data_IF_100367608471
#
_entry.id   IF_100367608471
#
_cell.length_a   1.000
_cell.length_b   1.000
_cell.length_c   1.000
_cell.angle_alpha   90.00
_cell.angle_beta   90.00
_cell.angle_gamma   90.00
#
_symmetry.space_group_name_H-M   'P 1'
#
loop_
_entity.id
_entity.type
_entity.pdbx_description
1 polymer ?
#
# COMPACT_ATOMS: atom_id res chain seq x y z
N UNK A 1 -27.35 -5.81 -1.55
CA UNK A 1 -26.59 -5.51 -1.33
C UNK A 1 -25.27 -4.47 -1.45
N UNK A 2 -25.17 -3.48 -0.50
CA UNK A 2 -24.94 -1.73 -1.27
C UNK A 2 -23.60 -1.84 -1.86
N UNK A 3 -22.98 -1.32 -2.97
CA UNK A 3 -21.94 -0.85 -3.10
C UNK A 3 -21.54 -1.82 -4.10
N UNK A 4 -22.08 -2.60 -5.05
CA UNK A 4 -21.93 -3.87 -5.70
C UNK A 4 -20.61 -3.95 -6.89
N UNK A 5 -20.71 -2.77 -7.28
CA UNK A 5 -19.52 -2.11 -8.42
C UNK A 5 -18.23 -1.91 -7.46
N UNK A 6 -18.15 -1.77 -6.62
CA UNK A 6 -16.89 -0.98 -5.76
C UNK A 6 -16.27 -2.94 -5.04
N UNK A 7 -17.31 -3.16 -4.89
CA UNK A 7 -17.43 -4.43 -4.22
C UNK A 7 -16.57 -5.44 -5.30
N UNK A 8 -17.14 -5.83 -6.47
CA UNK A 8 -16.36 -6.56 -7.32
C UNK A 8 -15.19 -5.92 -7.91
N UNK A 9 -14.82 -4.57 -7.89
CA UNK A 9 -13.37 -4.05 -8.13
C UNK A 9 -12.25 -4.47 -6.57
N UNK A 10 -13.05 -4.55 -5.56
CA UNK A 10 -11.98 -5.03 -4.28
C UNK A 10 -11.79 -6.43 -4.45
N UNK A 11 -12.96 -7.38 -5.14
CA UNK A 11 -12.63 -9.07 -4.96
C UNK A 11 -11.68 -9.20 -6.35
N UNK A 12 -11.65 -8.34 -7.52
CA UNK A 12 -10.51 -8.05 -8.42
C UNK A 12 -9.43 -8.06 -8.17
N UNK A 13 -9.18 -6.70 -7.34
CA UNK A 13 -8.14 -6.64 -6.52
C UNK A 13 -7.61 -7.48 -5.67
N UNK A 14 -7.87 -8.35 -4.83
CA UNK A 14 -7.74 -9.60 -3.98
C UNK A 14 -7.10 -10.88 -4.64
N UNK A 15 -7.91 -10.68 -6.02
CA UNK A 15 -7.60 -11.84 -7.04
C UNK A 15 -6.34 -11.51 -7.34
N UNK A 16 -5.74 -10.71 -7.76
CA UNK A 16 -4.82 -10.20 -8.90
C UNK A 16 -3.36 -10.26 -7.60
N UNK A 17 -4.01 -9.52 -6.29
CA UNK A 17 -2.37 -9.76 -5.13
C UNK A 17 -2.37 -11.37 -5.15
N UNK A 18 -3.17 -12.45 -5.02
CA UNK A 18 -2.98 -13.60 -4.98
C UNK A 18 -2.19 -13.99 -6.11
N UNK A 19 -2.74 -14.31 -7.87
CA UNK A 19 -2.83 -14.55 -8.53
C UNK A 19 -0.65 -14.20 -8.63
N UNK A 20 -0.58 -12.80 -8.13
CA UNK A 20 0.81 -12.70 -8.32
C UNK A 20 1.68 -12.81 -7.32
N UNK A 21 1.19 -13.75 -6.49
CA UNK A 21 1.83 -14.38 -5.44
C UNK A 21 2.02 -13.42 -4.24
N UNK A 22 1.93 -12.42 -4.20
CA UNK A 22 1.95 -10.90 -2.55
C UNK A 22 1.23 -11.43 -1.47
N UNK A 23 0.84 -12.70 -1.73
CA UNK A 23 -0.20 -12.59 -0.23
C UNK A 23 -0.32 -14.76 -0.62
N UNK A 24 -0.32 -14.75 1.04
CA UNK A 24 -0.50 -16.41 1.02
C UNK A 24 -1.33 -16.80 2.47
N UNK A 25 -1.61 -17.81 1.95
CA UNK A 25 -2.97 -18.08 3.00
C UNK A 25 -4.21 -17.49 2.98
N UNK A 26 -4.07 -16.77 4.46
CA UNK A 26 -5.21 -15.81 4.61
C UNK A 26 -5.01 -14.12 5.01
N UNK A 27 -3.63 -14.22 4.76
CA UNK A 27 -2.46 -12.62 4.74
C UNK A 27 -2.63 -11.75 3.70
N UNK A 28 -2.18 -10.40 4.00
CA UNK A 28 -3.02 -9.18 3.20
C UNK A 28 -4.71 -8.45 4.08
N UNK A 29 -5.10 -7.49 3.34
CA UNK A 29 -5.87 -6.90 3.67
C UNK A 29 -6.51 -5.62 2.79
N UNK A 30 -7.29 -5.07 2.64
CA UNK A 30 -7.80 -4.38 1.77
C UNK A 30 -8.92 -3.66 2.16
N UNK A 31 -9.21 -2.20 1.98
CA UNK A 31 -10.43 -1.42 2.92
C UNK A 31 -10.29 -0.24 1.32
N UNK A 32 -11.35 0.34 1.46
CA UNK A 32 -11.65 1.52 0.73
C UNK A 32 -13.19 2.18 1.09
N UNK A 33 -12.88 3.67 1.48
CA UNK A 33 -13.95 4.61 1.88
C UNK A 33 -14.99 4.59 1.35
N UNK A 34 -16.01 4.69 2.19
CA UNK A 34 -16.95 4.53 0.99
C UNK A 34 -17.94 6.08 0.76
N UNK A 35 -19.16 6.66 0.18
CA UNK A 35 -19.21 7.69 0.59
C UNK A 35 -20.43 8.48 1.77
N UNK A 36 -20.77 7.55 2.78
CA UNK A 36 -20.87 7.79 3.75
C UNK A 36 -20.04 8.33 4.80
N UNK A 37 -18.96 7.60 4.68
CA UNK A 37 -17.55 7.97 5.62
C UNK A 37 -17.27 6.41 6.01
N UNK A 38 -17.99 5.76 6.31
CA UNK A 38 -17.75 4.18 6.67
C UNK A 38 -16.76 3.76 5.72
N UNK A 39 -15.98 2.34 5.78
CA UNK A 39 -15.29 1.36 5.30
C UNK A 39 -15.57 -0.06 4.69
N UNK A 40 -15.84 0.03 3.32
CA UNK A 40 -15.66 -1.70 2.82
C UNK A 40 -14.57 -2.13 2.89
N UNK A 41 -14.04 -3.87 3.69
CA UNK A 41 -13.33 -4.16 4.29
C UNK A 41 -13.24 -5.68 3.71
N UNK A 42 -11.97 -6.54 3.68
CA UNK A 42 -11.63 -7.63 3.85
C UNK A 42 -11.98 -8.31 4.70
N UNK A 43 -12.57 -9.44 4.78
CA UNK A 43 -12.77 -10.26 6.15
C UNK A 43 -11.47 -10.98 6.71
N UNK A 44 -11.40 -11.34 8.28
CA UNK A 44 -9.94 -11.83 8.65
C UNK A 44 -10.04 -13.34 7.77
N UNK A 45 -9.03 -14.15 8.06
CA UNK A 45 -9.11 -15.40 8.03
C UNK A 45 -9.51 -16.05 6.66
N UNK A 46 -9.88 -15.23 5.79
CA UNK A 46 -10.05 -15.97 3.64
C UNK A 46 -8.75 -15.59 3.67
N UNK A 47 -8.39 -16.22 2.64
CA UNK A 47 -7.93 -15.99 1.56
C UNK A 47 -7.78 -15.13 0.24
N UNK A 48 -7.06 -14.13 -0.11
CA UNK A 48 -7.79 -13.12 -1.03
C UNK A 48 -8.20 -13.74 -2.64
N UNK A 49 -7.78 -15.06 -2.68
CA UNK A 49 -8.56 -15.99 -3.99
C UNK A 49 -9.94 -16.26 -3.67
N UNK A 50 -10.59 -16.40 -2.15
CA UNK A 50 -11.88 -16.79 -2.71
C UNK A 50 -12.87 -15.69 -1.52
N UNK A 51 -12.32 -14.22 -2.02
CA UNK A 51 -13.07 -13.48 -1.59
C UNK A 51 -14.18 -13.38 -2.61
N UNK A 52 -15.15 -12.65 -2.13
CA UNK A 52 -16.46 -12.71 -2.82
C UNK A 52 -17.47 -10.97 -2.45
N UNK A 53 -17.96 -10.81 -3.31
CA UNK A 53 -18.73 -9.41 -2.66
C UNK A 53 -19.57 -9.74 -1.24
N UNK A 54 -20.44 -10.67 -1.24
CA UNK A 54 -21.07 -11.14 0.18
C UNK A 54 -20.23 -11.50 1.42
N UNK A 55 -18.89 -11.57 0.81
CA UNK A 55 -18.02 -11.62 2.29
C UNK A 55 -17.57 -10.23 2.92
N UNK A 56 -17.37 -9.56 1.96
CA UNK A 56 -16.95 -8.06 2.64
C UNK A 56 -17.48 -7.22 3.42
N UNK A 57 -17.34 -6.81 4.48
CA UNK A 57 -17.79 -6.21 5.56
C UNK A 57 -17.72 -4.79 5.69
N UNK A 58 -18.47 -3.84 5.76
CA UNK A 58 -18.60 -2.41 5.97
C UNK A 58 -18.28 -2.47 7.65
N UNK A 59 -17.52 -1.31 8.13
CA UNK A 59 -17.16 -1.08 9.19
C UNK A 59 -17.20 0.34 8.95
N UNK A 60 -17.02 1.44 10.52
CA UNK A 60 -16.83 2.37 10.67
C UNK A 60 -15.77 2.87 11.12
N UNK A 61 -15.09 4.43 11.47
CA UNK A 61 -13.96 4.38 11.86
C UNK A 61 -13.15 4.19 13.05
N UNK A 62 -13.92 3.18 13.86
CA UNK A 62 -13.70 2.72 14.78
C UNK A 62 -13.55 1.25 14.64
N UNK A 63 -13.27 0.97 13.62
CA UNK A 63 -13.45 -0.34 12.95
C UNK A 63 -14.42 -1.61 13.49
N UNK A 64 -15.33 -0.97 13.78
CA UNK A 64 -16.81 -1.45 14.03
C UNK A 64 -17.64 -1.84 13.39
N UNK A 65 -17.85 -3.47 13.05
CA UNK A 65 -18.69 -3.79 11.82
C UNK A 65 -20.08 -3.22 11.89
N UNK A 66 -20.43 -2.54 11.05
CA UNK A 66 -21.79 -1.78 10.60
C UNK A 66 -23.15 -2.74 9.71
N UNK A 67 -22.04 -3.32 8.53
CA UNK A 67 -22.91 -4.48 7.79
C UNK A 67 -22.03 -5.89 7.28
N UNK A 68 -22.69 -7.02 7.41
CA UNK A 68 -22.08 -8.13 6.87
C UNK A 68 -22.87 -9.00 6.50
N UNK A 69 -22.95 -9.51 5.68
CA UNK A 69 -23.98 -10.82 5.05
C UNK A 69 -24.06 -12.23 6.18
N UNK A 70 -23.08 -12.25 6.97
CA UNK A 70 -22.55 -13.23 7.91
C UNK A 70 -21.53 -12.72 8.91
N UNK A 71 -21.30 -13.52 9.73
CA UNK A 71 -20.56 -13.57 10.93
C UNK A 71 -18.80 -13.35 10.68
N UNK A 72 -18.57 -12.65 9.44
CA UNK A 72 -17.75 -12.19 8.89
C UNK A 72 -17.31 -10.86 9.83
N UNK A 73 -16.00 -11.14 9.88
CA UNK A 73 -15.08 -9.94 11.01
C UNK A 73 -14.12 -9.21 9.89
N UNK A 74 -13.71 -7.64 10.24
CA UNK A 74 -12.48 -7.00 9.51
C UNK A 74 -11.28 -7.73 9.95
N UNK A 75 -10.27 -7.46 8.98
CA UNK A 75 -8.90 -8.01 9.25
C UNK A 75 -8.64 -7.05 10.85
N UNK A 76 -7.27 -8.14 11.61
CA UNK A 76 -7.01 -7.98 12.89
C UNK A 76 -6.34 -6.38 12.85
N UNK A 77 -5.77 -6.06 11.74
CA UNK A 77 -4.83 -5.67 11.47
C UNK A 77 -5.76 -3.75 10.51
N UNK A 78 -6.88 -3.70 10.49
CA UNK A 78 -7.49 -3.07 9.99
C UNK A 78 -7.08 -1.44 10.71
N UNK A 79 -7.05 -1.54 11.87
CA UNK A 79 -6.07 -0.20 13.04
C UNK A 79 -5.14 0.70 11.98
N UNK A 80 -4.22 -0.26 10.99
CA UNK A 80 -3.30 0.37 10.22
C UNK A 80 -3.92 1.40 9.22
N UNK A 81 -5.12 0.41 8.36
CA UNK A 81 -5.87 1.76 7.25
C UNK A 81 -6.34 2.37 7.98
N UNK A 82 -6.76 2.54 9.33
CA UNK A 82 -8.03 3.73 9.94
C UNK A 82 -7.01 4.49 10.18
N UNK A 83 -5.85 4.67 10.87
CA UNK A 83 -4.53 5.30 11.04
C UNK A 83 -4.91 6.07 9.46
N UNK A 84 -4.30 5.55 8.39
CA UNK A 84 -3.95 6.39 7.37
C UNK A 84 -5.77 6.91 7.06
N UNK A 85 -6.40 6.81 7.13
CA UNK A 85 -7.71 7.16 6.50
C UNK A 85 -7.70 8.77 7.76
N UNK A 86 -7.25 8.71 8.95
CA UNK A 86 -7.41 9.58 9.99
C UNK A 86 -6.21 10.67 9.70
N UNK A 87 -5.62 10.11 9.32
CA UNK A 87 -4.16 11.20 9.32
C UNK A 87 -4.44 11.73 7.49
N UNK A 88 -4.76 11.17 6.96
CA UNK A 88 -4.92 11.83 5.39
C UNK A 88 -6.39 11.80 4.89
N UNK A 89 -7.05 12.65 4.60
CA UNK A 89 -8.03 13.17 3.94
C UNK A 89 -8.10 12.43 2.99
N UNK A 90 -7.30 12.76 2.03
CA UNK A 90 -6.91 12.16 0.50
C UNK A 90 -6.75 10.73 0.01
N UNK A 91 -6.57 9.86 1.12
CA UNK A 91 -7.04 8.58 1.06
C UNK A 91 -8.42 7.94 1.08
N UNK A 92 -8.89 7.21 -0.22
CA UNK A 92 -9.88 6.48 -0.27
C UNK A 92 -9.56 5.37 -0.37
N UNK A 93 -8.41 4.47 -0.22
CA UNK A 93 -8.13 3.07 -0.28
C UNK A 93 -7.01 2.79 0.10
N UNK A 94 -6.77 1.52 0.88
CA UNK A 94 -5.54 1.73 1.36
C UNK A 94 -5.17 -0.48 0.74
N UNK A 95 -4.17 -1.02 0.60
CA UNK A 95 -3.48 -2.19 0.28
C UNK A 95 -2.75 -2.58 0.98
N UNK A 96 -2.55 -4.32 2.04
CA UNK A 96 -1.22 -4.08 2.93
C UNK A 96 -1.25 -5.47 2.09
N UNK A 97 0.15 -5.78 1.79
CA UNK A 97 0.59 -6.93 1.22
C UNK A 97 1.79 -7.52 2.03
N UNK A 98 2.38 -8.93 0.92
CA UNK A 98 3.77 -9.42 1.28
C UNK A 98 3.97 -9.69 0.30
N UNK A 99 4.25 -8.60 -0.90
CA UNK A 99 5.36 -8.97 -2.61
C UNK A 99 6.59 -9.09 -1.94
N UNK A 100 6.83 -10.34 -2.65
CA UNK A 100 8.28 -10.99 -1.55
C UNK A 100 9.40 -10.01 -2.47
N UNK A 101 9.52 -9.40 -3.05
CA UNK A 101 11.00 -8.63 -3.44
C UNK A 101 10.64 -7.44 -2.48
N UNK A 102 9.57 -6.64 -2.34
CA UNK A 102 9.97 -5.72 -1.79
C UNK A 102 9.81 -6.11 -0.28
N UNK A 103 9.29 -7.23 0.44
CA UNK A 103 8.98 -7.84 1.63
C UNK A 103 10.47 -8.17 2.07
N UNK A 104 11.40 -8.73 0.87
CA UNK A 104 12.93 -9.07 1.40
C UNK A 104 13.70 -7.63 1.02
N UNK A 105 13.62 -6.31 0.55
CA UNK A 105 13.94 -5.58 1.32
C UNK A 105 14.17 -5.22 2.95
N UNK A 106 12.04 -5.12 3.36
CA UNK A 106 12.01 -4.73 4.60
C UNK A 106 12.56 -5.52 5.58
N UNK A 107 12.50 -6.96 5.39
CA UNK A 107 13.49 -8.01 6.13
C UNK A 107 14.98 -7.68 6.42
N UNK A 108 15.18 -7.21 5.20
CA UNK A 108 17.01 -7.40 4.77
C UNK A 108 17.16 -5.37 5.75
N UNK A 109 16.32 -4.70 6.04
CA UNK A 109 16.22 -3.54 6.64
C UNK A 109 16.60 -2.44 5.97
N UNK A 110 16.34 -2.42 4.37
CA UNK A 110 16.85 -1.40 3.48
C UNK A 110 15.72 -0.89 3.27
N UNK A 111 15.44 0.76 2.97
CA UNK A 111 14.28 1.14 2.41
C UNK A 111 14.87 0.97 0.83
N UNK A 112 13.85 1.45 0.14
CA UNK A 112 13.96 1.48 -1.88
C UNK A 112 13.88 3.17 -2.16
N UNK A 113 15.37 3.67 -1.76
CA UNK A 113 15.15 5.00 -2.19
C UNK A 113 16.22 5.53 -3.19
N UNK A 114 16.45 4.61 -3.74
CA UNK A 114 17.25 5.02 -5.05
C UNK A 114 16.85 5.76 -6.26
N UNK A 115 16.78 6.52 -7.03
CA UNK A 115 16.11 7.40 -8.03
C UNK A 115 16.73 6.88 -9.37
N UNK A 116 16.30 5.25 -9.66
CA UNK A 116 17.35 4.74 -10.78
C UNK A 116 16.14 4.19 -11.67
N UNK A 117 14.57 4.78 -11.74
CA UNK A 117 13.59 4.45 -12.59
C UNK A 117 12.43 5.56 -12.71
N UNK A 118 12.29 5.94 -13.84
CA UNK A 118 11.32 7.02 -14.28
C UNK A 118 10.20 6.95 -13.59
N UNK A 119 9.52 5.78 -13.90
CA UNK A 119 8.02 5.34 -13.40
C UNK A 119 8.12 5.35 -11.74
N UNK A 120 8.85 5.08 -11.37
CA UNK A 120 8.90 5.25 -9.45
C UNK A 120 9.05 6.80 -9.41
N UNK A 121 9.55 6.95 -9.93
CA UNK A 121 10.07 8.58 -9.62
C UNK A 121 8.92 9.20 -9.30
N UNK A 122 8.05 9.20 -10.69
CA UNK A 122 7.25 9.72 -10.86
C UNK A 122 5.95 9.02 -9.66
N UNK A 123 5.88 8.33 -9.76
CA UNK A 123 4.63 7.23 -9.36
C UNK A 123 4.77 7.45 -7.78
N UNK A 124 5.18 6.73 -6.59
CA UNK A 124 5.66 6.45 -5.68
C UNK A 124 7.15 7.13 -5.18
N UNK A 125 7.96 7.47 -5.46
CA UNK A 125 9.30 8.14 -4.96
C UNK A 125 10.41 7.28 -4.24
N UNK A 126 10.65 7.82 -3.03
CA UNK A 126 11.37 7.13 -2.06
C UNK A 126 10.52 6.45 -1.39
N UNK A 127 10.82 5.13 -1.16
CA UNK A 127 10.08 4.37 0.18
C UNK A 127 10.92 4.10 1.26
N UNK A 128 10.31 4.61 2.91
CA UNK A 128 10.72 4.18 4.15
C UNK A 128 10.54 2.94 4.43
N UNK A 129 11.39 2.55 5.22
CA UNK A 129 11.61 1.51 5.57
C UNK A 129 10.98 2.10 7.43
N UNK A 130 9.96 1.80 7.49
CA UNK A 130 9.24 1.97 8.48
C UNK A 130 9.55 0.96 10.04
N UNK A 131 9.54 1.53 11.04
CA UNK A 131 10.52 0.74 12.50
C UNK A 131 9.31 -0.46 12.23
N UNK A 132 10.17 -1.30 12.74
CA UNK A 132 9.55 -2.68 13.89
C UNK A 132 7.80 -2.25 14.74
N UNK A 133 6.98 -2.71 13.97
CA UNK A 133 5.49 -2.88 15.46
C UNK A 133 5.19 -4.30 15.14
N UNK A 134 4.64 -4.50 16.46
CA UNK A 134 3.91 -6.02 16.35
C UNK A 134 2.53 -6.28 15.71
N UNK A 135 2.01 -6.95 14.80
CA UNK A 135 0.95 -6.67 14.10
C UNK A 135 -0.09 -6.89 15.17
N UNK A 136 -1.55 -6.47 14.51
CA UNK A 136 -3.17 -6.45 15.60
C UNK A 136 -2.67 -5.33 16.71
N UNK A 137 -1.58 -4.92 16.75
CA UNK A 137 -1.23 -3.65 18.01
C UNK A 137 -1.37 -2.34 17.44
N UNK A 138 -1.26 -1.25 18.10
CA UNK A 138 -1.57 -0.23 17.67
C UNK A 138 0.13 0.22 17.54
N UNK A 139 1.39 -0.22 17.59
CA UNK A 139 2.29 -0.19 17.00
C UNK A 139 3.04 0.01 15.80
N UNK A 140 1.97 -0.54 15.01
CA UNK A 140 2.29 -0.73 13.36
C UNK A 140 1.54 0.98 12.94
N UNK A 141 0.55 1.20 13.07
CA UNK A 141 -0.27 2.61 13.37
C UNK A 141 1.06 3.43 13.55
N UNK A 142 1.57 3.60 14.28
CA UNK A 142 2.24 4.09 15.21
C UNK A 142 3.54 4.73 14.74
N UNK A 143 4.10 3.42 14.33
CA UNK A 143 5.40 3.41 13.50
C UNK A 143 5.28 4.06 12.14
N UNK A 144 4.08 3.63 10.87
CA UNK A 144 3.76 4.18 9.70
C UNK A 144 3.52 5.81 9.62
N UNK A 145 2.99 6.41 11.10
CA UNK A 145 2.47 7.94 11.42
C UNK A 145 3.41 8.42 10.60
N UNK A 146 4.28 8.54 11.10
CA UNK A 146 5.65 9.89 11.12
C UNK A 146 5.86 10.20 9.45
N UNK A 147 5.62 9.19 8.57
CA UNK A 147 5.69 9.31 7.40
C UNK A 147 4.70 9.52 6.17
N UNK A 148 3.29 8.88 6.94
CA UNK A 148 2.41 9.32 6.09
C UNK A 148 2.07 11.13 5.41
N UNK A 149 2.54 12.06 6.24
CA UNK A 149 2.57 12.92 5.69
C UNK A 149 3.10 13.16 4.40
N UNK A 150 4.25 12.22 3.70
CA UNK A 150 4.90 12.71 2.89
C UNK A 150 4.74 11.05 1.48
N UNK A 151 4.21 10.32 2.10
CA UNK A 151 4.11 8.98 1.71
C UNK A 151 3.19 8.74 0.95
N UNK A 152 3.19 7.59 0.06
CA UNK A 152 1.73 7.06 -0.29
C UNK A 152 2.47 5.62 -0.58
N UNK A 153 3.53 4.89 0.11
CA UNK A 153 4.48 3.28 0.01
C UNK A 153 5.22 3.46 1.19
N UNK A 154 4.91 2.09 1.45
CA UNK A 154 5.43 1.98 2.86
C UNK A 154 6.06 0.40 2.84
N UNK A 155 7.50 -0.12 3.04
CA UNK A 155 7.94 -0.88 4.07
C UNK A 155 7.76 -1.07 5.47
N UNK A 156 7.06 -2.28 5.93
CA UNK A 156 7.35 -2.83 7.02
C UNK A 156 8.39 -3.81 7.75
N UNK A 157 9.04 -3.50 8.21
CA UNK A 157 10.29 -3.67 8.77
C UNK A 157 9.71 -5.16 9.28
N UNK A 158 10.24 -6.59 8.69
CA UNK A 158 10.35 -7.58 8.97
C UNK A 158 8.80 -8.47 8.99
N UNK A 159 8.12 -7.76 7.78
CA UNK A 159 6.08 -7.71 8.15
C UNK A 159 6.27 -7.57 6.51
N UNK A 160 6.29 -6.41 5.74
CA UNK A 160 5.64 -6.69 4.70
C UNK A 160 5.46 -5.10 3.74
N UNK A 161 4.59 -4.71 3.06
CA UNK A 161 4.07 -3.46 2.33
C UNK A 161 2.65 -3.15 2.79
N UNK A 162 2.60 -1.57 2.76
CA UNK A 162 1.25 -0.61 2.59
C UNK A 162 1.35 0.24 1.47
N UNK A 163 0.27 0.16 1.22
CA UNK A 163 0.01 1.40 0.14
C UNK A 163 -1.32 2.15 0.34
N UNK A 164 -1.20 3.14 -0.10
CA UNK A 164 -2.33 3.76 0.07
C UNK A 164 -2.76 4.97 -1.28
N UNK A 165 -3.92 5.00 -1.93
CA UNK A 165 -4.37 5.76 -3.02
C UNK A 165 -5.58 6.48 -2.75
N UNK A 166 -5.82 7.67 -3.45
CA UNK A 166 -6.99 8.25 -3.78
C UNK A 166 -8.25 7.38 -4.13
N UNK A 167 -7.57 6.22 -4.41
CA UNK A 167 -8.93 5.30 -5.12
C UNK A 167 -8.12 3.75 -4.92
N UNK A 168 -9.49 2.57 -4.52
CA UNK A 168 -8.85 1.60 -4.94
C UNK A 168 -7.53 0.70 -5.86
N UNK A 169 -7.66 1.01 -7.24
CA UNK A 169 -7.23 0.99 -8.03
C UNK A 169 -5.26 1.87 -8.19
N UNK A 170 -5.59 2.62 -7.80
CA UNK A 170 -4.53 3.59 -7.45
C UNK A 170 -3.72 3.01 -6.46
N UNK A 171 -4.13 2.81 -5.04
CA UNK A 171 -3.96 1.63 -4.05
C UNK A 171 -3.14 0.82 -4.89
N UNK A 172 -3.84 0.12 -5.38
CA UNK A 172 -3.21 -1.13 -5.92
C UNK A 172 -2.18 -1.48 -7.29
N UNK A 173 -2.30 -0.24 -8.08
CA UNK A 173 -0.74 0.23 -9.03
C UNK A 173 -0.17 0.71 -8.04
N UNK A 174 0.41 1.34 -6.74
CA UNK A 174 1.10 1.70 -5.96
C UNK A 174 1.57 0.60 -5.61
N UNK A 175 1.32 -0.45 -5.02
CA UNK A 175 1.39 -2.06 -4.65
C UNK A 175 2.46 -2.54 -5.99
N UNK A 176 2.02 -2.70 -7.22
CA UNK A 176 2.49 -3.53 -8.24
C UNK A 176 3.91 -2.49 -8.56
N UNK A 177 4.05 -1.09 -8.40
CA UNK A 177 4.61 -0.56 -8.73
C UNK A 177 5.86 -0.84 -7.69
N UNK A 178 5.50 -0.92 -6.56
CA UNK A 178 6.85 -0.94 -5.08
C UNK A 178 7.44 -2.60 -6.03
N UNK A 179 6.54 -3.57 -6.09
CA UNK A 179 7.18 -4.50 -6.34
C UNK A 179 8.45 -4.89 -7.25
N UNK A 180 6.99 -4.34 -8.43
CA UNK A 180 8.33 -3.78 -9.98
C UNK A 180 9.65 -3.39 -9.54
N UNK A 181 9.46 -2.08 -8.53
CA UNK A 181 10.94 -1.44 -8.52
C UNK A 181 11.94 -2.02 -7.57
N UNK A 182 11.29 -3.11 -6.95
CA UNK A 182 12.28 -3.89 -5.84
C UNK A 182 12.96 -4.85 -6.86
N UNK A 183 12.08 -5.71 -7.35
CA UNK A 183 12.79 -6.58 -8.52
C UNK A 183 13.84 -5.78 -9.49
N UNK A 184 13.75 -4.79 -10.04
CA UNK A 184 14.50 -3.94 -10.97
C UNK A 184 15.98 -2.91 -10.30
N UNK A 185 15.38 -2.89 -8.73
CA UNK A 185 16.86 -2.28 -7.65
C UNK A 185 17.52 -3.58 -7.83
N UNK A 186 17.11 -4.84 -7.01
CA UNK A 186 17.71 -6.10 -6.95
C UNK A 186 18.24 -6.87 -8.06
N UNK A 187 17.79 -6.47 -9.24
CA UNK A 187 18.64 -7.25 -10.47
C UNK A 187 19.93 -6.22 -10.43
N UNK A 188 19.45 -4.73 -10.10
CA UNK A 188 20.51 -3.45 -10.63
C UNK A 188 22.03 -3.90 -9.42
N UNK A 189 21.66 -4.30 -8.18
CA UNK A 189 22.42 -4.65 -7.49
C UNK A 189 23.28 -5.62 -7.27
N UNK A 190 22.34 -7.14 -8.15
CA UNK A 190 23.64 -7.80 -8.49
C UNK A 190 24.38 -7.57 -9.30
N UNK A 191 23.68 -6.74 -10.46
CA UNK A 191 24.88 -6.07 -11.85
C UNK A 191 25.89 -5.45 -11.20
N UNK A 192 25.88 -5.06 -9.95
CA UNK A 192 27.29 -4.20 -9.62
C UNK A 192 26.64 -2.90 -9.23
N UNK A 193 25.20 -2.14 -8.94
CA UNK A 193 24.99 -1.47 -8.71
C UNK A 193 23.94 -0.21 -9.48
N UNK A 194 22.97 0.21 -9.24
CA UNK A 194 22.22 1.14 -9.38
C UNK A 194 22.81 2.42 -10.17
N UNK A 195 22.32 2.82 -11.49
CA UNK A 195 22.85 4.13 -11.63
C UNK A 195 21.67 4.82 -11.47
N UNK A 196 21.87 5.87 -10.47
CA UNK A 196 20.17 6.95 -10.34
C UNK A 196 20.70 8.02 -11.43
N UNK A 197 19.19 8.68 -11.58
CA UNK A 197 18.64 9.20 -12.47
C UNK A 197 19.55 10.84 -11.97
N UNK A 198 20.14 11.85 -12.95
CA UNK A 198 21.18 13.24 -11.92
C UNK A 198 19.64 13.81 -11.39
N UNK A 199 20.24 14.62 -10.79
CA UNK A 199 19.51 15.23 -10.04
C UNK A 199 18.74 16.79 -10.56
N UNK A 200 18.87 17.24 -11.67
CA UNK A 200 18.04 18.00 -12.26
C UNK A 200 17.19 17.22 -13.66
N UNK A 201 17.45 15.83 -14.09
CA UNK A 201 15.98 14.79 -14.23
C UNK A 201 15.38 14.58 -13.61
N UNK A 202 15.94 14.71 -12.47
CA UNK A 202 14.21 14.18 -11.37
C UNK A 202 13.61 15.31 -11.24
N UNK A 203 14.07 16.50 -10.90
CA UNK A 203 13.18 17.51 -10.56
C UNK A 203 12.18 17.66 -11.93
N UNK A 204 12.78 17.14 -13.15
CA UNK A 204 11.90 17.30 -14.35
C UNK A 204 10.57 16.58 -14.56
N UNK A 205 11.27 15.12 -13.73
CA UNK A 205 10.11 14.28 -13.42
C UNK A 205 8.93 14.18 -12.82
N UNK A 206 9.24 15.12 -11.50
CA UNK A 206 8.64 16.05 -10.34
C UNK A 206 7.69 16.87 -11.09
N UNK A 207 8.40 17.93 -11.78
CA UNK A 207 7.41 18.77 -12.87
C UNK A 207 6.43 17.97 -13.81
N UNK A 208 6.73 16.81 -14.20
CA UNK A 208 5.55 15.93 -15.43
C UNK A 208 4.83 15.60 -14.25
N UNK A 209 5.02 15.15 -12.92
CA UNK A 209 3.99 14.58 -12.01
C UNK A 209 2.90 15.29 -11.85
N UNK A 210 3.36 16.50 -11.37
CA UNK A 210 2.37 17.67 -11.00
C UNK A 210 1.43 18.42 -12.03
N UNK A 211 2.06 18.32 -12.91
CA UNK A 211 1.55 19.74 -14.31
C UNK A 211 1.33 18.95 -15.17
N UNK A 212 1.71 17.29 -15.66
CA UNK A 212 0.90 16.77 -17.41
C UNK A 212 0.67 15.59 -16.97
N UNK A 213 1.29 14.71 -15.74
CA UNK A 213 0.57 13.56 -15.14
C UNK A 213 -0.72 13.82 -14.11
N UNK A 214 -0.95 14.82 -13.24
CA UNK A 214 -1.70 15.07 -12.51
C UNK A 214 -1.68 14.21 -11.14
N UNK A 215 -0.51 13.14 -11.22
CA UNK A 215 -0.22 12.07 -10.07
C UNK A 215 -1.23 12.55 -8.64
N UNK A 216 -2.06 11.60 -8.31
CA UNK A 216 -2.78 11.91 -6.98
C UNK A 216 -1.91 11.90 -5.63
N UNK A 217 -2.28 11.95 -4.44
CA UNK A 217 -1.86 11.74 -3.46
C UNK A 217 -0.40 12.34 -3.24
N UNK A 218 0.45 12.15 -1.87
CA UNK A 218 1.79 12.54 -1.49
C UNK A 218 2.85 12.00 -2.57
N UNK A 219 4.25 12.41 -2.38
CA UNK A 219 5.36 12.72 -2.57
C UNK A 219 6.75 13.15 -2.02
N UNK A 220 8.37 12.57 -1.64
CA UNK A 220 9.03 12.88 -0.90
C UNK A 220 9.79 13.39 -1.54
N UNK A 221 9.35 14.13 -2.73
CA UNK A 221 10.52 14.90 -3.61
C UNK A 221 11.35 14.13 -3.44
N UNK A 222 12.58 14.73 -3.50
CA UNK A 222 14.38 13.92 -3.37
C UNK A 222 14.37 13.67 -2.21
N UNK A 223 14.63 11.99 -1.44
CA UNK A 223 14.84 11.98 0.12
C UNK A 223 15.11 10.67 -0.26
N UNK A 224 16.51 10.92 0.58
CA UNK A 224 17.29 9.39 0.97
C UNK A 224 17.26 8.93 2.38
N UNK A 225 17.08 7.68 2.77
CA UNK A 225 17.44 7.29 4.05
C UNK A 225 18.38 6.92 3.93
N UNK A 226 18.58 6.91 5.23
CA UNK A 226 20.22 6.54 6.47
C UNK A 226 19.81 5.17 7.00
N UNK A 227 20.12 3.95 6.39
CA UNK A 227 19.35 2.79 6.91
C UNK A 227 20.72 1.40 6.91
#
# INVERSE_FOLDING_TARGET
>A
MKYMELREQLCDVCHKMWQLGWVAANDGNVTVKLPDGNFLATPTGYSKSFITPDKLVIIDGEGKVIEAEGSYKPSSEIKMHLRCYRERPDVGAVVHAHPPTATGYAVAGKSLDEYSMIETVIAIGSIPLTPYGTPSTDEVPEAITPYLPEHDVFLLQNHGALTVGADLITAYYRMETLELFAKISLTAHLLGGAKEIQRPQIDKLLDLRENYYHVTGKHPGYKHYNH
#
